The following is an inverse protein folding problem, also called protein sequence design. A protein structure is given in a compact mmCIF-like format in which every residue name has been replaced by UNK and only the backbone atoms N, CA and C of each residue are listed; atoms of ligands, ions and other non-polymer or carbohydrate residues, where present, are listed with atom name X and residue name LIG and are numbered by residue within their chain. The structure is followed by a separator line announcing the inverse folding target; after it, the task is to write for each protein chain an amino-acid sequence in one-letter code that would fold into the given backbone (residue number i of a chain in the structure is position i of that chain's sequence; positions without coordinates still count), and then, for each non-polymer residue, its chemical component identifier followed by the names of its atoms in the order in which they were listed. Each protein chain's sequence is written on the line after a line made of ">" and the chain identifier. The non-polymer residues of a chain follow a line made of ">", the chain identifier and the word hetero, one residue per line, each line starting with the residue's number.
data_IF_400102515049
#
_entry.id   IF_400102515049
#
_cell.length_a   1.000
_cell.length_b   1.000
_cell.length_c   1.000
_cell.angle_alpha   90.00
_cell.angle_beta   90.00
_cell.angle_gamma   90.00
#
_symmetry.space_group_name_H-M   'P 1'
#
loop_
_entity.id
_entity.type
_entity.pdbx_description
1 polymer ?
#
# COMPACT_ATOMS: atom_id res chain seq x y z
N UNK A 1 14.36 -21.24 5.54
CA UNK A 1 14.06 -20.71 4.45
C UNK A 1 13.46 -19.60 3.94
N UNK A 2 11.76 -19.51 4.50
CA UNK A 2 11.08 -18.60 4.24
C UNK A 2 10.93 -17.53 5.44
N UNK A 3 11.84 -18.24 6.53
CA UNK A 3 11.78 -17.41 7.92
C UNK A 3 13.18 -16.40 7.81
N UNK A 4 14.03 -16.63 6.30
CA UNK A 4 15.00 -15.99 6.46
C UNK A 4 14.63 -14.94 5.43
N UNK A 5 14.15 -15.35 4.04
CA UNK A 5 13.62 -14.45 3.12
C UNK A 5 12.69 -13.49 4.14
N UNK A 6 12.00 -13.98 5.24
CA UNK A 6 11.02 -12.61 5.71
C UNK A 6 12.04 -11.78 6.73
N UNK A 7 13.22 -12.10 7.26
CA UNK A 7 13.97 -11.38 8.39
C UNK A 7 14.98 -10.54 7.41
N UNK A 8 15.18 -10.80 6.26
CA UNK A 8 16.05 -10.08 5.39
C UNK A 8 15.44 -8.91 4.37
N UNK A 9 13.86 -8.81 4.91
CA UNK A 9 12.95 -7.70 4.51
C UNK A 9 12.55 -8.32 3.33
N UNK A 10 11.96 -9.33 3.24
CA UNK A 10 11.17 -10.26 1.85
C UNK A 10 12.04 -10.16 0.54
N UNK A 11 13.47 -10.39 0.45
CA UNK A 11 14.13 -10.55 -0.98
C UNK A 11 14.83 -11.49 -1.30
N UNK A 12 14.88 -11.73 -2.03
CA UNK A 12 15.21 -13.56 -2.62
C UNK A 12 16.39 -13.21 -3.52
N UNK A 13 17.76 -13.21 -2.77
CA UNK A 13 19.12 -12.86 -2.64
C UNK A 13 19.91 -13.82 -2.88
N UNK A 14 19.63 -14.88 -2.19
CA UNK A 14 20.58 -16.06 -2.17
C UNK A 14 20.26 -16.98 -3.03
N UNK A 15 21.23 -17.67 -3.59
CA UNK A 15 21.14 -18.33 -4.04
C UNK A 15 20.58 -19.83 -4.56
N UNK A 16 19.81 -20.29 -2.58
CA UNK A 16 19.13 -21.06 -2.39
C UNK A 16 17.77 -20.29 -2.36
N UNK A 17 17.03 -18.98 -2.44
CA UNK A 17 16.20 -18.43 -2.56
C UNK A 17 15.75 -18.79 -4.37
N UNK A 18 16.02 -18.36 -5.10
CA UNK A 18 15.58 -19.08 -6.19
C UNK A 18 15.20 -20.05 -6.45
N UNK A 19 15.04 -21.08 -5.43
CA UNK A 19 14.42 -22.78 -5.57
C UNK A 19 13.21 -21.88 -5.26
N UNK A 20 12.70 -21.35 -4.51
CA UNK A 20 11.58 -20.94 -3.50
C UNK A 20 10.74 -20.37 -4.42
N UNK A 21 11.83 -18.89 -5.13
CA UNK A 21 11.26 -18.02 -6.05
C UNK A 21 9.81 -18.07 -6.82
N UNK A 22 10.13 -19.31 -7.80
CA UNK A 22 9.36 -20.13 -8.86
C UNK A 22 7.77 -20.66 -8.03
N UNK A 23 8.19 -21.33 -6.70
CA UNK A 23 6.97 -21.60 -6.19
C UNK A 23 6.44 -20.48 -5.29
N UNK A 24 6.82 -19.05 -5.31
CA UNK A 24 6.05 -17.89 -4.89
C UNK A 24 5.72 -18.04 -5.79
N UNK A 25 6.17 -17.42 -7.08
CA UNK A 25 5.35 -17.26 -8.09
C UNK A 25 4.37 -17.66 -9.09
N UNK A 26 3.91 -19.39 -8.86
CA UNK A 26 2.91 -20.02 -9.25
C UNK A 26 2.01 -19.43 -7.89
N UNK A 27 2.09 -20.04 -6.85
CA UNK A 27 1.03 -19.55 -5.59
C UNK A 27 0.36 -18.08 -5.99
N UNK A 28 1.42 -17.25 -6.17
CA UNK A 28 0.78 -16.36 -6.97
C UNK A 28 0.04 -15.96 -8.25
N UNK A 29 -0.15 -16.81 -8.59
CA UNK A 29 -1.16 -17.29 -10.34
C UNK A 29 -2.16 -18.21 -9.70
N UNK A 30 -2.30 -18.64 -8.22
CA UNK A 30 -3.24 -19.67 -8.10
C UNK A 30 -4.25 -19.11 -7.23
N UNK A 31 -5.32 -18.11 -7.77
CA UNK A 31 -6.04 -17.88 -6.76
C UNK A 31 -7.41 -19.18 -6.10
N UNK A 32 -7.84 -19.52 -7.06
CA UNK A 32 -8.82 -20.28 -6.79
C UNK A 32 -8.13 -21.78 -5.66
N UNK A 33 -6.81 -21.86 -5.72
CA UNK A 33 -6.50 -22.73 -4.90
C UNK A 33 -6.23 -23.14 -3.73
N UNK A 34 -5.43 -21.72 -3.12
CA UNK A 34 -5.58 -21.15 -1.92
C UNK A 34 -5.69 -19.34 -1.79
N UNK A 35 -6.67 -18.73 -1.50
CA UNK A 35 -6.49 -17.65 -1.47
C UNK A 35 -5.89 -16.79 -0.56
N UNK A 36 -5.83 -17.27 0.91
CA UNK A 36 -4.85 -16.63 1.54
C UNK A 36 -3.42 -16.83 1.28
N UNK A 37 -3.06 -17.95 0.30
CA UNK A 37 -2.01 -18.09 0.18
C UNK A 37 -1.42 -17.54 -0.93
N UNK A 38 -2.31 -17.23 -1.89
CA UNK A 38 -2.45 -16.22 -3.33
C UNK A 38 -2.02 -14.99 -2.97
N UNK A 39 -2.80 -14.16 -1.52
CA UNK A 39 -2.56 -13.17 -0.97
C UNK A 39 -1.31 -12.75 -0.69
N UNK A 40 -0.40 -13.48 0.24
CA UNK A 40 0.54 -13.70 0.32
C UNK A 40 1.74 -13.72 -0.34
N UNK A 41 2.01 -14.82 -1.52
CA UNK A 41 2.51 -14.72 -2.34
C UNK A 41 2.73 -13.96 -3.19
N UNK A 42 1.37 -13.28 -3.43
CA UNK A 42 1.75 -11.64 -3.89
C UNK A 42 2.13 -10.53 -3.27
N UNK A 43 1.70 -10.52 -2.51
CA UNK A 43 2.54 -9.52 -1.33
C UNK A 43 4.28 -9.62 -1.20
N UNK A 44 4.40 -10.75 -1.47
CA UNK A 44 6.14 -11.83 -0.94
C UNK A 44 6.83 -10.96 -2.65
N UNK A 45 6.33 -11.71 -3.95
CA UNK A 45 6.78 -10.80 -4.91
C UNK A 45 6.82 -9.76 -4.97
N UNK A 46 5.78 -8.55 -4.55
CA UNK A 46 5.55 -7.40 -4.59
C UNK A 46 6.82 -6.56 -4.18
N UNK A 47 6.57 -7.43 -2.73
CA UNK A 47 7.87 -6.53 -1.87
C UNK A 47 9.33 -6.70 -2.12
N UNK A 48 9.52 -7.73 -2.96
CA UNK A 48 10.91 -7.84 -3.65
C UNK A 48 11.21 -7.55 -4.41
N UNK A 49 9.88 -6.98 -5.91
CA UNK A 49 9.79 -6.12 -6.71
C UNK A 49 10.62 -4.58 -6.30
N UNK A 50 9.56 -4.14 -5.07
CA UNK A 50 10.14 -2.93 -4.80
C UNK A 50 11.61 -2.14 -4.54
N UNK A 51 12.03 -3.51 -4.21
CA UNK A 51 13.47 -3.38 -2.70
C UNK A 51 14.58 -3.84 -4.32
N UNK A 52 14.21 -4.56 -5.41
CA UNK A 52 14.91 -5.11 -6.48
C UNK A 52 15.64 -3.78 -7.29
N UNK A 53 17.16 -4.16 -7.21
CA UNK A 53 18.05 -3.09 -8.69
C UNK A 53 17.40 -3.50 -9.74
N UNK A 54 17.03 -4.54 -10.37
CA UNK A 54 16.51 -4.80 -11.57
C UNK A 54 15.27 -5.49 -11.07
N UNK A 55 14.25 -5.56 -11.37
CA UNK A 55 12.69 -6.25 -11.14
C UNK A 55 12.29 -6.77 -11.78
N UNK A 56 11.90 -7.76 -11.80
CA UNK A 56 11.21 -8.96 -13.10
C UNK A 56 9.69 -8.32 -13.45
N UNK A 57 9.57 -7.95 -14.20
CA UNK A 57 8.92 -7.75 -15.52
C UNK A 57 7.36 -9.08 -15.07
N UNK A 58 7.37 -9.70 -13.60
CA UNK A 58 6.46 -10.99 -13.71
C UNK A 58 5.15 -10.00 -13.12
N UNK A 59 4.92 -8.66 -12.51
CA UNK A 59 4.13 -8.26 -11.55
C UNK A 59 2.76 -7.81 -12.54
N UNK A 60 3.38 -7.54 -14.08
CA UNK A 60 2.74 -7.08 -15.19
C UNK A 60 1.48 -7.97 -15.30
N UNK A 61 1.65 -9.02 -15.53
CA UNK A 61 0.79 -10.34 -15.99
C UNK A 61 0.12 -10.35 -14.88
N UNK A 62 0.34 -10.40 -12.84
CA UNK A 62 -0.49 -10.59 -12.21
C UNK A 62 -1.47 -9.69 -12.07
N UNK A 63 -1.34 -8.83 -12.57
CA UNK A 63 -2.01 -7.29 -12.07
C UNK A 63 -2.85 -7.44 -13.12
N UNK A 64 -2.86 -8.07 -14.14
CA UNK A 64 -3.98 -8.18 -15.20
C UNK A 64 -4.71 -9.12 -15.21
N UNK A 65 -4.43 -10.21 -14.68
CA UNK A 65 -4.75 -11.46 -14.47
C UNK A 65 -5.88 -11.63 -13.18
N UNK A 66 -5.65 -11.21 -12.30
CA UNK A 66 -5.94 -11.64 -11.24
C UNK A 66 -6.42 -9.91 -10.09
N UNK A 67 -6.30 -8.41 -10.58
CA UNK A 67 -6.62 -7.42 -9.82
C UNK A 67 -7.79 -7.43 -9.34
N UNK A 68 -9.16 -8.19 -9.82
CA UNK A 68 -10.23 -8.29 -9.50
C UNK A 68 -10.35 -9.35 -8.12
N UNK A 69 -9.45 -10.40 -8.07
CA UNK A 69 -9.38 -11.14 -6.96
C UNK A 69 -8.56 -10.44 -5.63
N UNK A 70 -7.50 -9.21 -6.18
CA UNK A 70 -7.38 -8.75 -5.19
C UNK A 70 -7.96 -7.96 -4.35
N UNK A 71 -8.96 -7.40 -4.98
CA UNK A 71 -10.10 -6.51 -4.52
C UNK A 71 -10.79 -7.34 -3.47
N UNK A 72 -10.89 -8.62 -3.53
CA UNK A 72 -11.61 -9.51 -2.37
C UNK A 72 -11.04 -9.63 -1.10
N UNK A 73 -9.99 -9.17 -1.10
CA UNK A 73 -9.05 -9.44 -0.04
C UNK A 73 -9.74 -8.38 1.46
N UNK A 74 -9.19 -9.15 2.70
CA UNK A 74 -9.74 -7.89 3.86
C UNK A 74 -9.12 -6.84 3.27
N UNK A 75 -9.45 -5.39 4.04
CA UNK A 75 -9.31 -4.36 3.58
C UNK A 75 -7.91 -3.85 4.20
N UNK A 76 -7.52 -4.40 5.36
CA UNK A 76 -6.16 -4.03 5.64
C UNK A 76 -5.19 -4.70 4.33
N UNK A 77 -5.41 -6.20 3.77
CA UNK A 77 -4.60 -6.29 2.76
C UNK A 77 -5.02 -6.21 1.70
N UNK A 78 -6.08 -5.63 1.20
CA UNK A 78 -6.11 -5.20 0.09
C UNK A 78 -5.39 -3.87 -0.06
N UNK A 79 -5.89 -3.03 1.01
CA UNK A 79 -5.13 -1.63 1.10
C UNK A 79 -3.06 -1.58 0.86
N UNK A 80 -3.19 -2.77 1.47
CA UNK A 80 -1.23 -3.15 1.32
C UNK A 80 -1.06 -3.44 0.46
N UNK A 81 -1.27 -4.58 -0.46
CA UNK A 81 -1.81 -5.06 -1.96
C UNK A 81 -1.17 -3.41 -3.06
N UNK A 82 -2.70 -2.75 -2.92
CA UNK A 82 -3.01 -1.91 -3.89
C UNK A 82 -2.33 -1.07 -3.49
N UNK A 83 -1.32 -0.32 -2.78
CA UNK A 83 -0.74 0.74 -2.13
C UNK A 83 0.92 0.24 -2.97
N UNK A 84 1.05 -0.93 -2.51
CA UNK A 84 2.21 -1.56 -3.09
C UNK A 84 1.97 -1.85 -4.46
N UNK A 85 1.46 -2.01 -5.35
CA UNK A 85 1.13 -2.17 -6.70
C UNK A 85 1.53 -0.59 -7.33
N UNK A 86 0.50 0.31 -6.45
CA UNK A 86 1.07 1.73 -6.83
C UNK A 86 2.19 2.18 -6.81
N UNK A 87 3.05 2.10 -5.35
CA UNK A 87 4.27 2.63 -4.97
C UNK A 87 5.42 1.88 -6.54
N UNK A 88 4.57 0.52 -6.49
CA UNK A 88 5.86 0.08 -7.82
C UNK A 88 5.37 0.71 -9.20
N UNK A 89 4.46 0.96 -9.61
CA UNK A 89 3.94 1.91 -10.88
C UNK A 89 4.69 3.42 -10.93
N UNK A 90 4.44 3.88 -9.65
CA UNK A 90 5.11 5.04 -9.14
C UNK A 90 6.86 5.01 -9.60
N UNK A 91 7.13 3.97 -9.60
CA UNK A 91 8.72 3.53 -9.39
C UNK A 91 9.06 3.37 -10.97
N UNK A 92 8.46 3.06 -11.88
CA UNK A 92 8.39 2.63 -12.97
C UNK A 92 8.80 1.30 -12.97
N UNK A 93 8.51 0.27 -12.05
CA UNK A 93 8.69 -0.96 -12.06
C UNK A 93 7.74 -1.94 -12.55
N UNK A 94 6.54 -1.50 -12.03
CA UNK A 94 4.88 -2.30 -13.38
C UNK A 94 4.67 -1.24 -13.80
N UNK A 95 3.93 -2.09 -14.84
CA UNK A 95 2.42 -1.10 -15.52
C UNK A 95 1.35 -1.62 -14.88
N UNK A 96 0.29 -0.79 -14.71
CA UNK A 96 -1.26 -1.29 -14.51
C UNK A 96 -1.79 -0.62 -14.98
N UNK A 97 -2.51 -1.68 -15.84
CA UNK A 97 -3.46 -2.07 -17.07
C UNK A 97 -4.43 -3.37 -16.55
N UNK A 98 -5.47 -2.58 -16.24
CA UNK A 98 -6.38 -1.35 -16.07
C UNK A 98 -5.94 -0.84 -14.92
N UNK A 99 -5.68 0.65 -14.48
CA UNK A 99 -5.78 1.75 -13.87
C UNK A 99 -5.95 1.27 -12.47
N UNK A 100 -5.36 1.21 -11.26
CA UNK A 100 -5.79 1.06 -10.07
C UNK A 100 -6.89 2.18 -9.45
N UNK A 101 -7.46 1.68 -8.87
CA UNK A 101 -9.08 2.15 -8.79
C UNK A 101 -8.61 2.79 -6.81
N UNK A 102 -8.96 4.12 -6.81
CA UNK A 102 -7.88 4.96 -5.62
C UNK A 102 -8.93 4.08 -4.08
N UNK A 103 -10.48 3.51 -4.30
CA UNK A 103 -11.36 3.15 -3.38
C UNK A 103 -10.40 1.86 -3.11
N UNK A 104 -9.59 1.15 -3.59
CA UNK A 104 -9.15 -0.25 -3.18
C UNK A 104 -7.57 0.22 -2.65
N UNK A 105 -7.14 1.32 -2.59
CA UNK A 105 -5.73 1.41 -1.65
C UNK A 105 -6.64 1.79 -0.18
N UNK A 106 -7.71 2.14 0.09
CA UNK A 106 -8.07 2.84 1.26
C UNK A 106 -8.44 2.01 2.57
N UNK A 107 -7.94 1.28 3.41
CA UNK A 107 -7.87 0.53 4.66
C UNK A 107 -9.30 0.82 4.63
N UNK A 108 -10.23 2.20 5.15
CA UNK A 108 -10.97 2.90 5.54
C UNK A 108 -12.06 3.71 4.93
N UNK A 109 -13.48 3.30 4.96
CA UNK A 109 -14.76 4.50 3.96
C UNK A 109 -14.39 5.57 4.43
N UNK A 110 -14.43 7.00 3.62
CA UNK A 110 -14.63 8.19 4.11
C UNK A 110 -15.53 8.64 5.18
N UNK A 111 -16.95 7.61 5.00
CA UNK A 111 -17.31 8.28 6.23
C UNK A 111 -17.07 7.98 7.25
N UNK A 112 -15.97 6.70 7.34
CA UNK A 112 -16.11 6.16 8.63
C UNK A 112 -15.35 6.97 9.18
N UNK A 113 -14.53 7.47 8.44
CA UNK A 113 -13.28 8.49 9.15
C UNK A 113 -13.66 9.92 9.47
N UNK A 114 -14.54 10.20 8.61
CA UNK A 114 -15.41 11.63 9.22
C UNK A 114 -16.53 11.27 9.88
N UNK A 115 -17.20 10.29 10.45
CA UNK A 115 -17.73 9.58 12.06
C UNK A 115 -16.29 9.44 13.06
N UNK A 116 -15.59 9.66 12.85
CA UNK A 116 -14.20 9.81 13.80
C UNK A 116 -13.58 10.90 14.33
N UNK A 117 -13.88 11.40 12.44
CA UNK A 117 -13.53 13.25 13.16
C UNK A 117 -14.63 13.77 13.93
N UNK A 118 -15.88 13.44 13.83
CA UNK A 118 -17.09 14.52 14.50
C UNK A 118 -16.72 13.96 15.74
N UNK A 119 -16.69 15.70 16.35
CA UNK A 119 -16.67 15.70 18.09
C UNK A 119 -15.27 15.58 18.46
N UNK A 120 -13.82 15.39 17.49
CA UNK A 120 -12.48 15.41 17.63
C UNK A 120 -11.89 16.62 17.85
N UNK A 121 -12.29 17.85 17.40
CA UNK A 121 -12.36 19.00 17.10
C UNK A 121 -11.29 19.22 15.75
N UNK A 122 -10.62 18.50 14.81
CA UNK A 122 -10.10 18.14 13.93
C UNK A 122 -10.58 18.84 13.16
N UNK A 123 -10.95 19.86 13.23
CA UNK A 123 -11.99 20.88 11.82
C UNK A 123 -11.28 21.35 10.16
N UNK A 124 -10.18 21.12 10.57
CA UNK A 124 -9.02 21.34 9.41
C UNK A 124 -8.54 19.93 8.50
N UNK A 125 -8.65 18.90 9.12
CA UNK A 125 -8.56 17.56 8.74
C UNK A 125 -9.82 16.83 7.97
N UNK A 126 -11.35 17.70 8.80
CA UNK A 126 -11.96 17.37 7.88
C UNK A 126 -12.60 17.81 6.75
N UNK A 127 -12.02 19.29 6.83
CA UNK A 127 -12.26 20.33 5.66
C UNK A 127 -11.09 19.81 4.22
N UNK A 128 -10.21 19.08 4.97
CA UNK A 128 -9.18 18.60 4.15
C UNK A 128 -10.18 17.16 3.17
N UNK A 129 -10.28 16.56 3.86
CA UNK A 129 -11.24 15.42 3.27
C UNK A 129 -12.01 15.61 2.18
N UNK A 130 -12.62 16.12 2.77
CA UNK A 130 -14.25 16.90 2.26
C UNK A 130 -13.72 17.58 0.89
N UNK A 131 -12.53 18.21 1.09
CA UNK A 131 -12.50 18.92 -0.50
C UNK A 131 -11.57 18.04 -1.28
N UNK A 132 -11.02 17.19 -0.60
CA UNK A 132 -10.30 16.06 -1.77
C UNK A 132 -8.78 16.38 -2.15
N UNK A 133 -8.03 17.32 -0.97
CA UNK A 133 -6.73 17.98 -0.96
C UNK A 133 -5.65 16.91 -1.49
N UNK A 134 -4.71 17.49 -2.08
CA UNK A 134 -3.80 16.70 -2.69
C UNK A 134 -2.37 16.62 -2.01
N UNK A 135 -1.47 15.53 -1.98
CA UNK A 135 -0.72 14.94 -1.44
C UNK A 135 0.59 16.12 -0.94
N UNK A 136 0.49 17.17 -1.33
CA UNK A 136 1.12 18.27 -1.03
C UNK A 136 0.69 18.65 0.27
N UNK A 137 -0.65 19.43 -0.39
CA UNK A 137 -1.30 19.74 1.28
C UNK A 137 -1.74 18.67 2.41
N UNK A 138 -1.90 17.68 1.92
CA UNK A 138 -1.75 16.94 3.29
C UNK A 138 -0.74 16.37 3.89
N UNK A 139 0.34 16.47 3.28
CA UNK A 139 1.52 16.57 3.84
C UNK A 139 2.04 17.78 4.37
N UNK A 140 1.54 19.21 4.18
CA UNK A 140 1.46 20.45 4.59
C UNK A 140 0.44 20.09 6.33
N UNK A 141 -0.13 19.81 6.05
CA UNK A 141 -0.99 19.87 7.52
C UNK A 141 -0.40 19.00 7.93
N UNK A 142 0.07 17.80 7.71
CA UNK A 142 0.77 16.82 8.95
C UNK A 142 2.34 17.28 9.69
N UNK A 143 2.86 17.83 8.57
CA UNK A 143 4.12 18.64 9.08
C UNK A 143 3.94 19.78 10.08
N UNK A 144 2.76 20.33 10.25
CA UNK A 144 2.37 21.42 11.32
C UNK A 144 1.21 20.52 12.36
N UNK A 145 1.29 19.61 12.80
CA UNK A 145 0.65 18.98 13.58
C UNK A 145 1.68 18.86 14.88
N UNK A 146 1.85 19.64 16.16
CA UNK A 146 3.01 19.15 16.81
C UNK A 146 2.12 17.84 18.40
N UNK A 147 1.46 17.40 18.17
CA UNK A 147 0.45 16.36 18.78
C UNK A 147 -0.68 15.68 17.84
N UNK A 148 -0.12 14.34 17.31
CA UNK A 148 -1.37 13.06 16.86
C UNK A 148 -2.11 12.70 17.65
N UNK A 149 -3.61 13.53 17.33
CA UNK A 149 -4.95 12.08 17.89
C UNK A 149 -4.85 11.38 17.49
N UNK A 150 -5.59 10.09 18.29
CA UNK A 150 -5.85 9.14 17.00
C UNK A 150 -6.51 9.21 15.95
N UNK A 151 -8.30 10.58 15.91
CA UNK A 151 -8.88 10.74 14.76
C UNK A 151 -7.98 11.38 14.20
N UNK A 152 -7.01 12.00 13.96
CA UNK A 152 -6.04 12.93 13.00
C UNK A 152 -5.13 11.25 12.62
N UNK A 153 -4.61 10.37 13.31
CA UNK A 153 -3.87 9.69 12.88
C UNK A 153 -4.76 9.27 11.66
N UNK A 154 -5.91 8.88 12.08
CA UNK A 154 -6.93 7.99 11.21
C UNK A 154 -7.20 8.91 9.75
N UNK A 155 -7.53 10.03 10.02
CA UNK A 155 -7.93 11.06 8.59
C UNK A 155 -6.75 11.41 7.58
N UNK A 156 -5.23 11.72 8.57
CA UNK A 156 -3.67 11.46 8.01
C UNK A 156 -4.06 10.42 6.89
N UNK A 157 -3.95 9.00 7.38
CA UNK A 157 -4.03 7.67 6.65
C UNK A 157 -4.73 7.45 5.50
N UNK A 158 -5.99 8.51 6.28
CA UNK A 158 -6.86 8.51 4.79
C UNK A 158 -6.27 9.34 3.88
N UNK A 159 -5.67 10.30 4.21
CA UNK A 159 -5.24 11.33 2.87
C UNK A 159 -4.21 10.88 2.39
N UNK A 160 -3.25 10.24 2.96
CA UNK A 160 -2.24 9.65 2.61
C UNK A 160 -2.58 8.41 1.40
N UNK A 161 -3.44 7.76 2.16
CA UNK A 161 -3.38 5.90 1.23
C UNK A 161 -4.46 6.19 -0.26
N UNK A 162 -4.71 7.21 -0.60
CA UNK A 162 -5.19 8.42 -1.63
C UNK A 162 -4.42 8.71 -2.59
N UNK A 163 -5.03 8.73 -4.61
CA UNK A 163 -4.06 8.54 -5.31
C UNK A 163 -3.02 9.98 -4.86
N UNK A 164 -3.20 10.48 -4.58
CA UNK A 164 -2.51 12.05 -4.89
C UNK A 164 -1.20 11.83 -3.45
N UNK A 165 -1.64 10.82 -2.74
CA UNK A 165 -0.97 11.00 -1.02
C UNK A 165 0.38 10.72 -0.84
N UNK A 166 1.21 10.21 -1.98
CA UNK A 166 2.56 9.08 -1.54
C UNK A 166 3.11 10.25 -2.21
N UNK A 167 3.47 11.37 -1.95
CA UNK A 167 4.14 12.55 -1.84
C UNK A 167 4.05 13.49 -0.13
N UNK A 168 5.12 12.78 0.37
CA UNK A 168 5.14 13.32 1.36
C UNK A 168 5.84 14.67 1.02
N UNK A 169 5.82 16.06 2.06
CA UNK A 169 6.63 17.44 1.26
C UNK A 169 7.90 16.36 1.98
N UNK A 170 9.04 16.42 1.30
CA UNK A 170 10.47 16.13 2.17
C UNK A 170 10.08 15.35 3.20
N UNK A 171 10.32 14.22 2.80
CA UNK A 171 10.55 12.74 3.70
C UNK A 171 11.54 12.65 5.20
N UNK A 172 12.42 13.80 4.78
CA UNK A 172 13.35 14.14 5.93
C UNK A 172 12.90 15.04 6.95
N UNK A 173 11.80 15.77 6.88
CA UNK A 173 11.29 16.62 7.20
C UNK A 173 10.05 16.69 8.37
N UNK A 174 9.45 15.40 7.64
CA UNK A 174 7.99 15.11 8.06
C UNK A 174 7.80 13.85 8.98
N UNK A 175 7.25 13.68 10.10
CA UNK A 175 7.50 12.83 10.52
C UNK A 175 6.67 11.54 10.06
N UNK A 176 7.30 10.48 10.35
CA UNK A 176 6.64 9.08 9.61
C UNK A 176 5.27 8.90 10.40
N UNK A 177 4.00 8.92 9.55
CA UNK A 177 3.04 8.23 10.15
C UNK A 177 3.29 6.64 10.92
N UNK A 178 3.01 7.21 12.43
CA UNK A 178 3.55 5.31 13.17
C UNK A 178 2.36 4.35 12.64
N UNK A 179 3.09 3.34 12.16
CA UNK A 179 2.27 1.71 11.74
C UNK A 179 2.19 0.86 12.99
N UNK A 180 1.05 1.83 13.87
CA UNK A 180 0.52 0.47 14.90
C UNK A 180 -0.81 -0.28 13.88
#
# INVERSE_FOLDING_TARGET
>A
MIERIVADGVRFRHPDDFEVHPSVLLAAALPDEDFPTFIFATALALSDMLQADDPPDTLFWNWNAFQAQYVLADPPLRAALMNGFRVAELAGRVELDPALKHVDCLRVSRDAVLSVLDGSGERALMAAILSEVDAREAGRLWSAVDTVSGPAVTAFRYLCEREEGLAPPDATSAALIPWS
#
